data_IF_416319716062
#
_entry.id   IF_416319716062
#
_cell.length_a   1.000
_cell.length_b   1.000
_cell.length_c   1.000
_cell.angle_alpha   90.00
_cell.angle_beta   90.00
_cell.angle_gamma   90.00
#
_symmetry.space_group_name_H-M   'P 1'
#
loop_
_entity.id
_entity.type
_entity.pdbx_description
1 polymer ?
#
# COMPACT_ATOMS: atom_id res chain seq x y z
N UNK A 1 -19.30 36.12 17.77
CA UNK A 1 -19.81 34.75 18.13
C UNK A 1 -20.37 34.55 16.57
N UNK A 2 -20.36 33.67 16.33
CA UNK A 2 -20.36 32.78 15.13
C UNK A 2 -21.62 32.13 15.24
N UNK A 3 -22.93 32.52 14.03
CA UNK A 3 -24.00 32.47 14.73
C UNK A 3 -24.20 30.81 14.24
N UNK A 4 -24.39 30.13 15.69
CA UNK A 4 -24.96 28.72 15.60
C UNK A 4 -26.18 28.66 14.82
N UNK A 5 -25.48 27.92 13.25
CA UNK A 5 -26.71 27.19 12.62
C UNK A 5 -27.54 26.07 13.44
N UNK A 6 -28.79 26.13 13.59
CA UNK A 6 -29.25 25.43 14.04
C UNK A 6 -29.64 24.35 13.09
N UNK A 7 -28.86 24.24 11.72
CA UNK A 7 -28.87 22.89 11.09
C UNK A 7 -27.62 21.85 11.41
N UNK A 8 -27.17 22.16 12.45
CA UNK A 8 -25.54 21.20 12.79
C UNK A 8 -26.35 20.89 14.18
N UNK A 9 -26.05 19.45 14.49
CA UNK A 9 -26.07 18.76 15.63
C UNK A 9 -24.64 19.22 16.68
N UNK A 10 -25.52 19.64 17.81
CA UNK A 10 -24.75 19.69 18.54
C UNK A 10 -23.41 19.09 19.19
N UNK A 11 -22.17 19.09 19.16
CA UNK A 11 -20.97 18.57 19.19
C UNK A 11 -20.26 18.81 20.97
N UNK A 12 -20.17 18.30 21.62
CA UNK A 12 -19.28 18.40 23.12
C UNK A 12 -17.68 18.42 22.39
N UNK A 13 -17.25 18.28 21.03
CA UNK A 13 -15.82 18.82 21.13
C UNK A 13 -15.45 20.18 20.64
N UNK A 14 -14.58 20.93 21.35
CA UNK A 14 -14.30 21.85 21.04
C UNK A 14 -13.55 22.07 19.23
N UNK A 15 -14.36 23.21 18.80
CA UNK A 15 -13.85 23.42 17.55
C UNK A 15 -11.97 23.98 17.43
N UNK A 16 -11.53 23.28 16.27
CA UNK A 16 -10.00 23.32 16.29
C UNK A 16 -9.80 23.44 15.10
N UNK A 17 -9.08 24.51 14.80
CA UNK A 17 -8.04 24.53 12.75
C UNK A 17 -7.00 23.51 13.01
N UNK A 18 -6.77 23.20 12.03
CA UNK A 18 -6.06 22.12 11.27
C UNK A 18 -4.45 22.76 11.28
N UNK A 19 -3.78 22.06 12.10
CA UNK A 19 -2.40 22.67 12.54
C UNK A 19 -1.41 22.33 11.17
N UNK A 20 -1.35 20.97 11.34
CA UNK A 20 -0.36 20.30 10.47
C UNK A 20 -1.31 19.10 9.76
N UNK A 21 -0.77 18.20 8.61
CA UNK A 21 -1.20 17.07 8.33
C UNK A 21 -0.01 16.12 7.78
N UNK A 22 0.00 15.18 8.45
CA UNK A 22 1.18 14.22 8.69
C UNK A 22 0.14 12.98 8.18
N UNK A 23 0.97 12.24 6.64
CA UNK A 23 1.11 11.27 6.04
C UNK A 23 1.77 10.01 6.51
N UNK A 24 0.84 8.96 6.09
CA UNK A 24 2.02 7.75 7.05
C UNK A 24 0.69 6.71 5.76
N UNK A 25 1.32 5.27 6.37
CA UNK A 25 0.68 4.27 5.42
C UNK A 25 -0.63 3.57 6.40
N UNK A 26 -1.29 2.89 6.56
CA UNK A 26 -2.20 2.06 7.07
C UNK A 26 -1.64 0.81 7.20
N UNK A 27 -1.29 0.04 8.44
CA UNK A 27 -1.10 -1.03 9.02
C UNK A 27 -2.36 -1.93 8.87
N UNK A 28 -1.96 -2.79 8.49
CA UNK A 28 -3.29 -3.98 8.81
C UNK A 28 -4.10 -3.86 9.91
N UNK A 29 -3.26 -3.69 11.06
CA UNK A 29 -3.79 -3.26 12.51
C UNK A 29 -4.67 -2.49 12.73
N UNK A 30 -3.92 -1.40 11.84
CA UNK A 30 -4.53 0.11 12.06
C UNK A 30 -5.81 -0.11 11.45
N UNK A 31 -5.61 -0.61 9.73
CA UNK A 31 -7.36 -0.78 8.96
C UNK A 31 -8.39 -1.35 9.80
N UNK A 32 -7.89 -2.28 10.56
CA UNK A 32 -8.75 -3.27 11.62
C UNK A 32 -9.03 -2.48 12.49
N UNK A 33 -8.61 -1.98 13.17
CA UNK A 33 -8.25 -1.17 14.71
C UNK A 33 -9.55 -0.06 14.13
N UNK A 34 -9.61 0.25 13.16
CA UNK A 34 -10.38 2.09 12.71
C UNK A 34 -11.68 1.76 12.29
N UNK A 35 -11.95 -0.09 11.67
CA UNK A 35 -12.81 -0.34 10.75
C UNK A 35 -13.76 -0.81 11.90
N UNK A 36 -15.26 -0.55 11.57
CA UNK A 36 -16.30 -0.69 12.19
C UNK A 36 -17.23 -1.83 11.81
N UNK A 37 -16.70 -2.81 11.09
CA UNK A 37 -17.03 -3.98 10.57
C UNK A 37 -16.64 -5.01 9.26
N UNK A 38 -15.99 -5.87 9.43
CA UNK A 38 -16.14 -6.69 8.53
C UNK A 38 -16.64 -7.37 7.52
N UNK A 39 -16.37 -7.33 6.16
CA UNK A 39 -16.89 -7.29 4.94
C UNK A 39 -16.97 -8.84 4.28
N UNK A 40 -17.77 -9.52 4.67
CA UNK A 40 -17.65 -11.33 4.50
C UNK A 40 -19.08 -11.37 2.89
N UNK A 41 -19.62 -10.73 3.13
CA UNK A 41 -20.99 -11.39 1.96
C UNK A 41 -20.83 -10.04 1.02
N UNK A 42 -21.38 -10.66 -0.39
CA UNK A 42 -21.11 -9.90 -2.04
C UNK A 42 -22.47 -9.43 -1.83
N UNK A 43 -23.47 -10.39 -1.54
CA UNK A 43 -25.08 -9.69 -1.42
C UNK A 43 -24.85 -8.28 -0.81
N UNK A 44 -25.86 -7.22 -1.50
CA UNK A 44 -26.00 -6.07 -0.62
C UNK A 44 -27.05 -5.82 -0.01
N UNK A 45 -28.22 -6.73 -0.37
CA UNK A 45 -30.13 -6.34 0.34
C UNK A 45 -30.86 -7.29 0.41
N UNK A 46 -30.91 -7.77 1.51
CA UNK A 46 -31.85 -9.19 1.75
C UNK A 46 -33.11 -8.21 2.31
N UNK A 47 -34.14 -9.02 1.75
CA UNK A 47 -35.81 -8.22 2.01
C UNK A 47 -35.69 -7.00 2.20
N UNK A 48 -34.75 -6.46 0.56
CA UNK A 48 -34.99 -4.80 1.16
C UNK A 48 -34.57 -4.03 1.91
N UNK A 49 -33.41 -4.62 2.63
CA UNK A 49 -32.93 -4.13 3.86
C UNK A 49 -31.35 -4.36 3.53
N UNK A 50 -30.31 -3.11 4.14
CA UNK A 50 -28.87 -3.65 3.72
C UNK A 50 -28.91 -4.74 4.24
N UNK A 51 -27.86 -5.51 4.07
CA UNK A 51 -27.09 -7.05 4.23
C UNK A 51 -26.43 -6.84 5.30
N UNK A 52 -26.31 -7.29 6.95
CA UNK A 52 -25.17 -7.44 7.39
C UNK A 52 -24.11 -7.90 7.06
N UNK A 53 -22.90 -7.33 7.25
CA UNK A 53 -21.76 -7.75 7.23
C UNK A 53 -21.64 -7.70 5.44
N UNK A 54 -22.38 -7.26 4.59
CA UNK A 54 -22.63 -6.93 3.58
C UNK A 54 -21.40 -5.56 2.92
N UNK A 55 -21.37 -5.42 1.84
CA UNK A 55 -21.15 -3.74 1.28
C UNK A 55 -21.58 -2.48 1.84
N UNK A 56 -22.96 -2.56 1.69
CA UNK A 56 -24.06 -1.59 2.15
C UNK A 56 -24.37 -1.73 4.07
N UNK A 57 -23.54 -2.60 4.48
CA UNK A 57 -23.74 -2.88 5.87
C UNK A 57 -23.92 -1.12 6.89
N UNK A 58 -25.29 -0.90 7.39
CA UNK A 58 -25.23 0.13 8.18
C UNK A 58 -24.66 0.70 8.67
N UNK A 59 -23.53 -0.29 9.45
CA UNK A 59 -22.34 0.57 10.36
C UNK A 59 -21.62 1.21 9.63
N UNK A 60 -21.22 0.88 8.61
CA UNK A 60 -20.90 1.88 7.58
C UNK A 60 -21.45 3.35 7.14
N UNK A 61 -22.50 3.39 7.28
CA UNK A 61 -23.38 4.76 6.89
C UNK A 61 -24.87 3.99 5.96
N UNK A 62 -25.27 4.85 5.61
CA UNK A 62 -26.45 4.93 5.12
C UNK A 62 -27.01 5.55 3.72
N UNK A 63 -27.13 5.80 2.61
CA UNK A 63 -27.73 6.48 1.74
C UNK A 63 -29.69 6.73 1.49
N UNK A 64 -29.97 5.76 2.65
CA UNK A 64 -31.66 6.19 2.46
C UNK A 64 -32.20 7.06 3.36
N UNK A 65 -32.54 7.98 3.35
CA UNK A 65 -33.34 9.07 4.00
C UNK A 65 -33.90 8.51 5.49
N UNK A 66 -34.55 7.21 5.27
CA UNK A 66 -35.46 6.25 6.29
C UNK A 66 -34.59 5.74 7.02
N UNK A 67 -33.66 5.48 7.02
CA UNK A 67 -32.41 4.74 7.55
C UNK A 67 -32.07 5.54 8.63
N UNK A 68 -31.11 5.47 9.70
CA UNK A 68 -29.36 6.08 10.39
C UNK A 68 -28.47 5.23 9.98
N UNK A 69 -27.61 5.27 10.35
CA UNK A 69 -26.77 4.82 10.87
C UNK A 69 -26.57 4.17 11.79
N UNK A 70 -25.95 2.72 11.83
CA UNK A 70 -26.27 2.16 13.24
C UNK A 70 -24.92 2.39 14.46
N UNK A 71 -24.04 3.07 13.31
CA UNK A 71 -22.51 3.64 14.89
C UNK A 71 -22.62 5.26 14.82
N UNK A 72 -22.76 5.56 14.08
CA UNK A 72 -23.05 7.66 14.53
C UNK A 72 -24.81 7.96 14.84
N UNK A 73 -26.05 7.29 14.77
CA UNK A 73 -26.77 7.18 14.95
C UNK A 73 -27.26 8.71 14.05
N UNK A 74 -26.04 9.18 13.00
CA UNK A 74 -26.87 10.48 12.37
C UNK A 74 -27.32 9.93 10.86
N UNK A 75 -28.52 11.42 10.63
CA UNK A 75 -28.75 10.85 9.22
C UNK A 75 -27.48 11.15 7.85
N UNK A 76 -27.79 10.91 6.90
CA UNK A 76 -27.28 11.08 5.90
C UNK A 76 -26.90 12.20 5.49
N UNK A 77 -27.19 13.39 5.98
CA UNK A 77 -26.80 14.50 5.69
C UNK A 77 -25.15 14.75 6.71
N UNK A 78 -25.40 14.06 7.85
CA UNK A 78 -24.63 14.31 9.22
C UNK A 78 -23.48 13.23 9.26
N UNK A 79 -24.06 11.92 9.14
CA UNK A 79 -23.13 11.06 8.73
C UNK A 79 -22.09 10.86 8.32
N UNK A 80 -20.48 11.11 8.61
CA UNK A 80 -19.08 11.23 7.22
C UNK A 80 -19.20 9.86 6.83
N UNK A 81 -19.89 8.84 7.09
CA UNK A 81 -19.28 7.12 7.02
C UNK A 81 -17.81 6.63 7.61
N UNK A 82 -18.11 5.83 8.19
CA UNK A 82 -17.38 4.92 8.95
C UNK A 82 -16.67 3.54 8.08
N UNK A 83 -15.41 3.56 7.92
CA UNK A 83 -14.38 2.53 6.92
C UNK A 83 -15.07 1.07 7.50
N UNK A 84 -15.42 0.15 6.72
CA UNK A 84 -15.03 -0.89 6.83
C UNK A 84 -13.44 -2.20 6.53
N UNK A 85 -13.51 -3.18 6.60
CA UNK A 85 -12.71 -3.91 6.05
C UNK A 85 -12.39 -4.93 5.85
N UNK A 86 -12.32 -5.63 4.79
CA UNK A 86 -11.66 -6.67 4.51
C UNK A 86 -10.49 -7.86 4.50
N UNK A 87 -10.45 -9.19 5.48
CA UNK A 87 -9.21 -9.38 5.34
C UNK A 87 -9.28 -10.33 4.35
N UNK A 88 -7.97 -9.98 3.39
CA UNK A 88 -7.47 -10.78 2.63
C UNK A 88 -7.13 -12.50 2.94
N UNK A 89 -7.74 -13.33 2.29
CA UNK A 89 -6.80 -15.15 2.53
C UNK A 89 -4.87 -14.72 2.22
N UNK A 90 -4.82 -14.04 1.02
CA UNK A 90 -3.43 -13.86 0.67
C UNK A 90 -3.49 -12.16 0.64
N UNK A 91 -1.82 -12.40 1.19
CA UNK A 91 -0.95 -11.13 0.87
C UNK A 91 -1.26 -9.98 -0.48
N UNK A 92 -1.88 -9.38 -0.90
CA UNK A 92 -1.60 -8.65 -2.24
C UNK A 92 -0.63 -7.35 -2.43
N UNK A 93 0.33 -7.13 -3.28
CA UNK A 93 0.86 -6.59 -3.38
C UNK A 93 -0.13 -5.20 -3.87
N UNK A 94 0.29 -3.64 -3.06
CA UNK A 94 -0.51 -2.72 -2.90
C UNK A 94 0.11 -2.12 -4.93
N UNK A 95 0.11 -1.61 -5.84
CA UNK A 95 0.57 -1.34 -7.47
C UNK A 95 1.80 0.12 -7.15
N UNK A 96 0.85 0.99 -6.38
CA UNK A 96 1.64 2.31 -6.07
C UNK A 96 2.78 2.00 -5.57
N UNK A 97 2.49 0.86 -4.37
CA UNK A 97 4.00 1.11 -3.44
C UNK A 97 5.10 -0.34 -4.30
N UNK A 98 4.23 -0.98 -5.10
CA UNK A 98 5.71 -2.16 -5.64
C UNK A 98 6.79 -1.65 -5.86
N UNK A 99 6.87 -0.53 -6.22
CA UNK A 99 8.50 0.22 -6.85
C UNK A 99 9.39 0.35 -5.62
N UNK A 100 8.54 0.52 -4.47
CA UNK A 100 9.02 1.09 -3.32
C UNK A 100 9.23 -0.27 -2.40
N UNK A 101 8.88 -1.52 -2.48
CA UNK A 101 8.93 -2.92 -2.43
C UNK A 101 10.68 -3.06 -2.98
N UNK A 102 10.07 -3.25 -4.21
CA UNK A 102 11.55 -3.95 -4.81
C UNK A 102 12.67 -3.18 -4.45
N UNK A 103 12.56 -1.96 -4.23
CA UNK A 103 13.71 -1.47 -3.71
C UNK A 103 14.66 -1.66 -2.50
N UNK A 104 13.34 -1.72 -1.15
CA UNK A 104 13.79 -2.47 -0.12
C UNK A 104 14.15 -3.90 -0.31
N UNK A 105 13.24 -5.13 -1.00
CA UNK A 105 14.57 -6.43 -1.25
C UNK A 105 15.57 -6.57 -2.16
N UNK A 106 15.96 -5.57 -2.69
CA UNK A 106 17.24 -5.24 -3.21
C UNK A 106 18.02 -4.69 -2.77
N UNK A 107 17.92 -3.83 -1.47
CA UNK A 107 18.53 -3.44 -0.23
C UNK A 107 18.81 -4.46 0.92
N UNK A 108 18.21 -5.70 1.24
CA UNK A 108 17.95 -6.17 2.21
C UNK A 108 18.17 -7.90 1.94
N UNK A 109 19.06 -8.64 3.08
CA UNK A 109 19.37 -9.86 2.79
C UNK A 109 17.61 -10.55 2.56
N UNK A 110 17.41 -11.55 1.70
CA UNK A 110 16.64 -12.75 1.49
C UNK A 110 16.32 -13.23 2.79
N UNK A 111 17.47 -13.71 3.36
CA UNK A 111 16.83 -14.94 4.73
C UNK A 111 16.87 -14.03 5.61
N UNK A 112 18.36 -13.44 6.44
CA UNK A 112 18.45 -12.67 7.93
C UNK A 112 17.73 -11.51 7.77
N UNK A 113 17.35 -10.97 6.72
CA UNK A 113 16.56 -9.17 6.68
C UNK A 113 17.46 -8.15 7.13
N UNK A 114 18.50 -8.52 7.53
CA UNK A 114 19.99 -7.37 7.61
C UNK A 114 20.01 -6.55 6.12
N UNK A 115 20.64 -5.33 6.26
CA UNK A 115 21.05 -4.60 5.07
C UNK A 115 22.78 -5.65 4.40
N UNK A 116 22.42 -5.46 3.16
CA UNK A 116 23.50 -5.99 2.37
C UNK A 116 24.99 -5.30 2.76
N UNK A 117 24.87 -4.11 2.76
CA UNK A 117 25.98 -3.45 3.27
C UNK A 117 26.12 -3.30 4.94
N UNK A 118 27.48 -3.76 5.34
CA UNK A 118 27.68 -3.57 6.87
C UNK A 118 28.02 -2.09 7.43
N UNK A 119 27.58 -1.80 8.47
CA UNK A 119 27.41 -0.43 9.21
C UNK A 119 28.82 0.21 9.12
N UNK A 120 30.08 -0.51 9.18
CA UNK A 120 31.11 0.51 9.09
C UNK A 120 31.89 1.03 7.91
N UNK A 121 30.84 0.81 6.55
CA UNK A 121 31.24 1.10 5.25
C UNK A 121 31.05 2.34 5.50
N UNK A 122 32.63 3.64 4.78
CA UNK A 122 32.24 4.87 4.86
C UNK A 122 31.13 5.01 4.11
N UNK A 123 30.98 4.30 3.22
CA UNK A 123 29.73 4.45 1.83
C UNK A 123 28.20 4.78 2.54
N UNK A 124 28.06 3.95 3.16
CA UNK A 124 26.49 4.03 3.91
C UNK A 124 26.66 4.87 5.00
N UNK A 125 27.86 5.75 5.74
CA UNK A 125 27.74 6.85 6.53
C UNK A 125 27.49 7.91 5.90
N UNK A 126 28.09 8.20 4.54
CA UNK A 126 27.68 9.25 3.69
C UNK A 126 25.76 9.16 3.03
N UNK A 127 25.52 7.95 2.67
CA UNK A 127 24.14 7.58 2.31
C UNK A 127 23.28 8.40 3.29
N UNK A 128 23.87 7.71 4.71
CA UNK A 128 22.81 8.15 5.59
C UNK A 128 22.71 9.58 5.83
N UNK A 129 23.73 9.80 5.46
CA UNK A 129 23.66 11.76 5.88
C UNK A 129 22.85 12.27 4.78
N UNK A 130 22.09 11.99 3.46
CA UNK A 130 21.07 12.31 2.76
C UNK A 130 19.95 12.54 3.49
N UNK A 131 19.31 14.06 3.55
CA UNK A 131 18.37 14.25 3.89
C UNK A 131 16.97 14.01 3.52
N UNK A 132 17.02 13.81 2.16
CA UNK A 132 16.12 13.43 1.49
C UNK A 132 15.85 11.97 1.47
N UNK A 133 14.18 11.28 1.88
CA UNK A 133 14.43 10.29 1.90
C UNK A 133 14.55 9.16 0.75
N UNK A 134 13.96 9.37 -0.79
CA UNK A 134 14.11 8.94 -1.56
C UNK A 134 14.93 8.64 -2.46
N UNK A 135 16.08 9.71 -2.29
CA UNK A 135 17.55 9.99 -2.89
C UNK A 135 18.25 9.30 -1.81
N UNK A 136 18.07 8.80 -0.77
CA UNK A 136 18.83 8.08 -0.14
C UNK A 136 18.64 6.36 -0.04
N UNK A 137 17.64 6.42 -0.22
CA UNK A 137 16.71 4.79 -0.50
C UNK A 137 17.43 4.66 -2.16
N UNK A 138 17.46 5.47 -3.10
CA UNK A 138 18.05 5.11 -4.36
C UNK A 138 19.69 5.02 -4.28
N UNK A 139 20.58 5.66 -3.43
CA UNK A 139 21.60 5.80 -3.20
C UNK A 139 22.08 4.17 -2.62
N UNK A 140 21.45 3.85 -1.66
CA UNK A 140 21.47 2.37 -0.92
C UNK A 140 20.98 1.66 -2.16
N UNK A 141 20.25 1.30 -3.32
CA UNK A 141 19.94 0.33 -3.99
C UNK A 141 21.11 0.53 -5.40
N UNK A 142 21.67 1.42 -5.25
CA UNK A 142 22.83 1.51 -6.17
C UNK A 142 24.11 0.40 -5.83
N UNK A 143 24.44 1.32 -4.16
CA UNK A 143 25.46 0.60 -3.51
C UNK A 143 25.07 -0.81 -3.40
N UNK A 144 24.07 -1.93 -3.22
CA UNK A 144 23.50 -3.03 -2.94
C UNK A 144 23.81 -3.49 -4.09
N UNK A 145 23.48 -3.16 -5.38
CA UNK A 145 23.20 -3.56 -6.72
C UNK A 145 24.15 -4.38 -7.08
N UNK A 146 25.54 -4.64 -6.85
CA UNK A 146 26.54 -5.36 -7.25
C UNK A 146 26.89 -6.18 -6.12
N UNK A 147 25.94 -6.55 -4.74
CA UNK A 147 26.02 -7.54 -4.00
C UNK A 147 25.10 -8.95 -4.03
N UNK A 148 26.00 -10.21 -4.85
CA UNK A 148 25.72 -11.65 -4.84
C UNK A 148 25.49 -12.12 -3.81
N UNK A 149 26.21 -12.07 -2.51
CA UNK A 149 25.70 -12.59 -1.62
C UNK A 149 26.31 -11.67 0.03
N UNK A 150 25.35 -12.20 0.77
CA UNK A 150 25.24 -11.25 2.22
C UNK A 150 26.73 -11.93 3.15
N UNK A 151 27.51 -10.62 3.19
CA UNK A 151 28.43 -10.93 3.95
C UNK A 151 28.42 -11.40 5.57
N UNK A 152 29.58 -12.51 5.31
CA UNK A 152 29.99 -13.13 6.96
C UNK A 152 30.89 -12.47 7.35
N UNK A 153 30.71 -12.60 9.07
CA UNK A 153 31.37 -11.91 10.02
C UNK A 153 33.31 -12.33 9.55
N UNK A 154 33.40 -13.47 8.98
CA UNK A 154 35.13 -13.79 9.07
C UNK A 154 35.51 -12.44 7.94
N UNK A 155 34.56 -12.25 7.08
CA UNK A 155 34.94 -11.52 5.56
C UNK A 155 35.26 -10.01 6.05
N UNK A 156 34.59 -9.54 7.44
CA UNK A 156 34.63 -8.18 7.58
C UNK A 156 35.93 -8.09 8.27
N UNK A 157 36.14 -8.72 9.12
CA UNK A 157 37.84 -9.15 9.58
C UNK A 157 38.99 -8.99 8.60
N UNK A 158 38.89 -9.38 7.45
CA UNK A 158 39.58 -9.20 6.11
C UNK A 158 39.64 -8.47 5.82
N UNK A 159 38.34 -7.26 5.72
CA UNK A 159 38.77 -6.14 5.64
C UNK A 159 39.06 -4.62 6.13
N UNK A 160 38.96 -5.52 8.10
CA UNK A 160 39.51 -5.09 9.20
C UNK A 160 40.82 -4.71 9.61
N UNK A 161 41.33 -5.88 8.83
CA UNK A 161 42.74 -5.44 9.06
C UNK A 161 43.44 -4.36 8.35
N UNK A 162 42.84 -3.65 7.65
CA UNK A 162 43.69 -1.89 7.46
C UNK A 162 42.75 -0.89 8.03
N UNK A 163 42.99 -0.88 9.72
CA UNK A 163 43.09 0.16 10.27
C UNK A 163 41.53 0.65 10.69
N UNK A 164 40.72 0.32 11.72
CA UNK A 164 39.90 0.75 12.28
C UNK A 164 39.42 0.07 13.66
N UNK A 165 39.52 0.94 14.36
CA UNK A 165 39.21 0.32 16.26
C UNK A 165 37.75 -0.44 16.41
N UNK A 166 38.30 -1.58 17.22
CA UNK A 166 37.48 -2.15 17.72
C UNK A 166 36.52 -1.83 19.12
N UNK A 167 35.52 -1.02 18.97
CA UNK A 167 34.66 -0.75 19.67
C UNK A 167 33.43 -0.97 20.15
N UNK A 168 33.23 -1.99 20.94
CA UNK A 168 31.73 -2.50 21.70
C UNK A 168 30.54 -2.66 20.72
N UNK A 169 30.07 -3.48 20.90
CA UNK A 169 28.20 -3.89 20.89
C UNK A 169 27.95 -4.16 19.65
N UNK A 170 27.83 -5.98 19.06
CA UNK A 170 27.46 -6.73 18.55
C UNK A 170 26.77 -6.29 16.86
N UNK A 171 28.27 -6.59 16.49
CA UNK A 171 29.22 -6.22 14.84
C UNK A 171 28.33 -7.40 14.34
N UNK A 172 27.07 -7.48 13.56
CA UNK A 172 27.30 -7.54 12.02
C UNK A 172 27.47 -8.47 11.42
N UNK A 173 27.18 -9.88 11.56
CA UNK A 173 27.35 -10.85 10.32
C UNK A 173 26.04 -10.96 9.71
N UNK A 174 26.18 -11.09 8.39
CA UNK A 174 25.55 -11.70 7.36
C UNK A 174 25.65 -13.45 7.74
N UNK A 175 24.65 -13.57 6.62
CA UNK A 175 24.41 -15.03 6.49
C UNK A 175 24.92 -16.14 5.50
N UNK A 176 25.59 -15.51 4.68
CA UNK A 176 26.20 -15.74 3.49
C UNK A 176 25.52 -16.48 2.54
N UNK A 177 23.90 -15.64 2.34
CA UNK A 177 22.69 -16.61 1.35
C UNK A 177 22.97 -15.80 0.29
N UNK A 178 22.70 -16.62 -0.96
CA UNK A 178 22.88 -16.22 -2.09
C UNK A 178 22.13 -15.36 -2.32
N UNK A 179 22.15 -13.77 -2.77
CA UNK A 179 21.06 -12.74 -3.44
C UNK A 179 20.41 -12.95 -4.27
N UNK A 180 19.17 -13.41 -4.60
CA UNK A 180 18.24 -13.45 -6.04
C UNK A 180 18.15 -11.71 -6.18
N UNK A 181 18.39 -12.08 -7.84
CA UNK A 181 17.51 -10.57 -8.45
C UNK A 181 16.16 -10.70 -8.49
N UNK A 182 15.94 -9.21 -7.98
CA UNK A 182 14.43 -9.02 -8.38
C UNK A 182 14.11 -7.94 -9.61
N UNK A 183 12.93 -8.55 -10.22
CA UNK A 183 12.61 -7.75 -11.66
C UNK A 183 11.27 -7.46 -11.23
N UNK A 184 10.35 -6.00 -12.28
CA UNK A 184 8.96 -5.96 -12.13
C UNK A 184 8.80 -6.10 -13.54
N UNK A 185 7.98 -6.78 -13.67
CA UNK A 185 7.14 -7.35 -15.16
C UNK A 185 5.44 -7.20 -14.92
N UNK A 186 5.22 -6.04 -15.27
CA UNK A 186 4.06 -5.26 -15.42
C UNK A 186 3.35 -5.26 -13.51
N UNK A 187 2.54 -5.86 -13.17
CA UNK A 187 1.81 -6.25 -11.98
C UNK A 187 2.49 -6.68 -10.79
N UNK A 188 3.35 -8.02 -11.44
CA UNK A 188 3.71 -9.15 -10.42
C UNK A 188 5.92 -8.45 -10.31
N UNK A 189 5.66 -8.85 -9.53
CA UNK A 189 7.30 -9.16 -9.02
C UNK A 189 7.92 -10.90 -9.18
N UNK A 190 9.00 -10.35 -10.05
CA UNK A 190 9.70 -11.34 -10.29
C UNK A 190 11.35 -11.93 -9.45
N UNK A 191 11.31 -13.07 -9.67
CA UNK A 191 12.65 -13.80 -8.55
C UNK A 191 13.38 -14.67 -9.62
N UNK A 192 15.04 -14.24 -9.48
CA UNK A 192 15.62 -15.28 -10.16
C UNK A 192 16.80 -15.89 -9.03
N UNK A 193 17.72 -16.56 -9.20
CA UNK A 193 18.60 -17.08 -8.22
C UNK A 193 19.66 -17.47 -9.48
N UNK A 194 20.97 -16.70 -8.96
CA UNK A 194 21.88 -16.59 -10.13
C UNK A 194 22.44 -18.00 -9.49
N UNK A 195 22.70 -18.61 -10.87
CA UNK A 195 23.16 -20.23 -10.77
C UNK A 195 24.76 -20.01 -10.44
N UNK A 196 25.09 -21.39 -9.61
CA UNK A 196 26.09 -21.35 -9.04
C UNK A 196 27.18 -21.68 -10.07
N UNK A 197 27.02 -22.57 -10.93
CA UNK A 197 27.96 -22.57 -12.14
C UNK A 197 28.82 -22.10 -12.80
N UNK A 198 30.15 -22.25 -12.26
CA UNK A 198 30.99 -21.41 -12.98
C UNK A 198 31.27 -21.58 -14.48
N UNK A 199 31.31 -20.37 -14.98
CA UNK A 199 31.55 -20.38 -16.55
C UNK A 199 32.04 -18.57 -16.81
N UNK A 200 32.44 -17.57 -16.90
CA UNK A 200 33.01 -16.69 -17.21
C UNK A 200 32.14 -16.42 -18.70
N UNK A 201 30.95 -16.49 -19.04
CA UNK A 201 29.68 -16.31 -19.97
C UNK A 201 28.52 -15.46 -19.28
N UNK A 202 28.67 -14.28 -20.09
CA UNK A 202 27.87 -13.27 -20.08
C UNK A 202 26.59 -12.94 -19.03
N UNK A 203 26.04 -12.03 -18.16
CA UNK A 203 25.35 -11.50 -17.41
C UNK A 203 24.08 -11.76 -17.45
N UNK A 204 23.53 -12.40 -18.18
CA UNK A 204 22.12 -12.78 -18.60
C UNK A 204 21.57 -14.05 -17.89
N UNK A 205 20.86 -13.76 -17.31
CA UNK A 205 20.43 -14.56 -16.13
C UNK A 205 19.05 -15.50 -17.24
N UNK A 206 18.94 -16.59 -17.14
CA UNK A 206 18.07 -17.20 -18.68
C UNK A 206 16.39 -17.07 -17.71
N UNK A 207 16.37 -16.32 -18.54
CA UNK A 207 14.43 -16.43 -18.45
C UNK A 207 13.92 -16.92 -17.79
N UNK A 208 14.16 -18.74 -18.40
CA UNK A 208 13.46 -19.87 -17.61
C UNK A 208 13.86 -19.79 -16.14
N UNK A 209 14.63 -19.30 -15.43
CA UNK A 209 14.86 -19.86 -14.10
C UNK A 209 13.95 -18.33 -13.02
N UNK A 210 13.13 -17.44 -13.49
CA UNK A 210 12.31 -15.98 -13.69
C UNK A 210 11.28 -17.12 -12.69
N UNK A 211 10.79 -17.20 -11.72
CA UNK A 211 9.23 -17.22 -10.78
C UNK A 211 8.54 -15.75 -10.05
N UNK A 212 7.75 -16.35 -10.45
CA UNK A 212 7.04 -14.93 -9.87
C UNK A 212 7.49 -14.94 -7.95
N UNK A 213 7.29 -13.87 -7.61
CA UNK A 213 7.57 -13.48 -5.86
C UNK A 213 5.95 -13.42 -5.48
N UNK A 214 5.95 -14.59 -4.60
CA UNK A 214 4.65 -14.43 -3.96
C UNK A 214 4.31 -13.59 -2.93
N UNK A 215 3.59 -12.33 -2.41
CA UNK A 215 3.69 -11.49 -1.82
C UNK A 215 3.66 -12.16 -0.28
N UNK A 216 3.76 -12.97 -0.19
CA UNK A 216 3.89 -13.47 1.25
C UNK A 216 4.92 -14.12 1.53
N UNK A 217 6.01 -13.95 0.58
CA UNK A 217 7.47 -14.34 0.96
C UNK A 217 8.20 -13.24 1.09
N UNK A 218 7.80 -11.96 0.37
CA UNK A 218 8.63 -10.62 0.49
C UNK A 218 7.98 -10.53 2.02
N UNK A 219 6.59 -10.51 2.25
CA UNK A 219 6.31 -10.18 3.46
C UNK A 219 7.43 -10.59 4.89
N UNK A 220 7.68 -12.01 4.65
CA UNK A 220 8.26 -12.36 5.51
C UNK A 220 9.57 -12.02 5.55
N UNK A 221 9.87 -11.25 4.32
CA UNK A 221 11.69 -10.97 4.43
C UNK A 221 11.46 -9.47 5.01
N UNK A 222 10.62 -8.36 4.84
CA UNK A 222 10.46 -7.23 5.26
C UNK A 222 10.14 -7.37 6.70
N UNK A 223 8.96 -8.53 7.12
CA UNK A 223 8.96 -8.06 8.59
C UNK A 223 10.23 -8.80 9.37
N UNK A 224 11.23 -9.28 8.51
CA UNK A 224 12.59 -9.66 9.41
C UNK A 224 13.45 -8.14 9.34
N UNK A 225 13.29 -7.16 8.70
CA UNK A 225 14.21 -6.14 8.70
C UNK A 225 14.12 -5.45 10.14
N UNK A 226 15.27 -5.16 10.87
CA UNK A 226 15.22 -4.36 12.13
C UNK A 226 15.43 -2.84 12.06
N UNK A 227 14.35 -2.34 13.30
CA UNK A 227 14.01 -0.72 12.43
C UNK A 227 14.79 -0.20 12.36
N UNK A 228 15.88 -0.11 12.89
CA UNK A 228 16.97 0.44 12.57
C UNK A 228 17.27 0.81 11.26
N UNK A 229 17.68 -0.47 10.50
CA UNK A 229 17.45 -0.69 9.21
C UNK A 229 16.24 0.24 7.86
N UNK A 230 15.32 0.00 8.64
CA UNK A 230 13.81 1.04 8.06
C UNK A 230 14.26 2.06 8.31
N UNK A 231 14.29 2.64 8.89
CA UNK A 231 15.03 4.12 9.17
C UNK A 231 15.67 4.73 8.36
N UNK A 232 17.21 3.58 8.55
CA UNK A 232 18.22 4.05 7.41
C UNK A 232 18.20 3.99 5.74
N UNK A 233 17.10 2.93 5.56
CA UNK A 233 15.94 2.78 4.20
C UNK A 233 15.73 4.05 4.07
N UNK A 234 15.15 5.01 4.57
CA UNK A 234 14.20 6.14 4.44
C UNK A 234 13.16 6.15 4.98
N UNK A 235 12.39 5.07 6.00
CA UNK A 235 11.17 4.97 5.74
C UNK A 235 10.81 4.76 7.84
N UNK A 236 9.72 5.13 8.36
CA UNK A 236 9.25 5.50 9.70
C UNK A 236 8.56 4.30 10.12
N UNK A 237 9.55 3.56 10.94
CA UNK A 237 8.74 2.05 11.68
C UNK A 237 7.19 1.91 11.95
N UNK A 238 7.11 3.39 12.33
CA UNK A 238 5.41 3.32 13.01
C UNK A 238 4.43 4.23 12.22
N UNK A 239 4.94 4.89 11.28
CA UNK A 239 4.31 5.22 10.21
C UNK A 239 3.92 4.74 8.86
N UNK A 240 5.11 4.50 8.43
CA UNK A 240 5.26 3.97 6.55
C UNK A 240 6.26 2.51 6.89
N UNK A 241 6.14 1.80 7.18
CA UNK A 241 6.82 0.72 8.05
C UNK A 241 6.57 -0.29 6.33
N UNK A 242 7.77 -0.50 5.61
CA UNK A 242 7.60 -0.95 3.87
C UNK A 242 6.41 -2.33 4.23
N UNK A 243 6.16 -3.23 5.09
CA UNK A 243 5.45 -4.30 5.53
C UNK A 243 4.13 -3.94 5.37
N UNK A 244 3.67 -2.68 5.68
CA UNK A 244 2.03 -1.81 5.05
C UNK A 244 2.29 -1.55 3.29
N UNK A 245 3.30 -1.91 3.18
CA UNK A 245 3.43 -1.80 1.30
C UNK A 245 2.47 -2.73 0.79
N UNK A 246 2.54 -4.26 1.33
CA UNK A 246 2.07 -5.73 1.22
C UNK A 246 0.41 -5.57 1.98
N UNK A 247 -0.85 -5.82 1.53
CA UNK A 247 -2.18 -5.78 1.94
C UNK A 247 -2.35 -7.48 2.05
N UNK A 248 -2.37 -7.00 3.56
CA UNK A 248 -3.08 -8.24 4.10
C UNK A 248 -4.76 -7.97 4.60
N UNK A 249 -4.69 -6.81 4.99
CA UNK A 249 -6.25 -6.36 4.83
C UNK A 249 -6.63 -5.20 4.32
N UNK A 250 -7.73 -5.11 3.51
CA UNK A 250 -8.13 -4.08 2.46
C UNK A 250 -9.26 -2.90 2.97
N UNK A 251 -8.67 -1.62 3.34
CA UNK A 251 -10.03 -1.03 3.98
C UNK A 251 -11.21 -0.66 2.76
N UNK A 252 -12.42 -0.70 3.61
CA UNK A 252 -13.94 -0.86 2.83
C UNK A 252 -14.28 0.83 2.98
N UNK A 253 -14.42 1.13 1.72
CA UNK A 253 -14.81 2.44 1.97
C UNK A 253 -16.10 3.00 2.29
N UNK A 254 -17.05 3.64 3.04
CA UNK A 254 -17.90 4.45 3.51
C UNK A 254 -19.38 4.77 1.99
N UNK A 255 -20.51 3.77 2.19
CA UNK A 255 -21.09 4.46 1.45
C UNK A 255 -21.67 6.02 0.90
N UNK A 256 -21.03 6.68 1.52
CA UNK A 256 -20.65 8.08 1.31
C UNK A 256 -19.50 8.58 0.11
N UNK A 257 -18.80 7.52 -0.17
CA UNK A 257 -17.42 7.52 -1.18
C UNK A 257 -17.78 7.26 -2.30
N UNK A 258 -18.79 5.91 -2.43
CA UNK A 258 -19.54 5.01 -3.24
C UNK A 258 -21.01 5.42 -3.35
N UNK A 259 -21.78 6.00 -4.20
CA UNK A 259 -23.01 6.72 -4.13
C UNK A 259 -23.68 5.79 -5.14
N UNK A 260 -24.97 5.30 -4.47
CA UNK A 260 -25.41 4.03 -5.90
C UNK A 260 -26.67 5.17 -6.58
N UNK A 261 -26.98 5.35 -7.40
CA UNK A 261 -27.88 6.33 -8.12
C UNK A 261 -29.10 5.34 -8.19
N UNK A 262 -30.33 5.55 -7.76
CA UNK A 262 -31.75 5.14 -7.80
C UNK A 262 -32.82 6.05 -8.82
N UNK A 263 -32.72 5.30 -10.15
CA UNK A 263 -34.04 5.45 -11.15
C UNK A 263 -35.05 4.99 -10.79
N UNK A 264 -35.99 5.90 -10.23
CA UNK A 264 -37.71 5.40 -10.25
C UNK A 264 -37.30 3.93 -9.45
N UNK A 265 -37.67 3.02 -9.57
CA UNK A 265 -37.70 1.46 -9.10
C UNK A 265 -36.47 0.80 -9.60
N UNK A 266 -35.52 1.39 -9.91
CA UNK A 266 -34.02 0.82 -10.49
C UNK A 266 -33.25 1.08 -9.86
N UNK A 267 -32.41 0.54 -9.09
CA UNK A 267 -31.00 0.34 -8.32
C UNK A 267 -29.99 0.51 -9.16
N UNK A 268 -28.90 1.20 -9.37
CA UNK A 268 -27.30 1.32 -9.95
C UNK A 268 -26.98 1.74 -8.86
N UNK A 269 -25.51 0.87 -8.69
CA UNK A 269 -24.66 1.27 -7.96
C UNK A 269 -23.06 1.17 -8.62
N UNK A 270 -22.63 2.11 -7.50
CA UNK A 270 -21.47 2.91 -8.11
C UNK A 270 -20.53 1.37 -8.56
N UNK A 271 -19.40 1.81 -9.78
CA UNK A 271 -18.40 1.58 -9.92
C UNK A 271 -17.45 0.92 -8.75
N UNK A 272 -17.10 1.78 -8.12
CA UNK A 272 -16.11 1.17 -6.99
C UNK A 272 -16.66 -0.06 -5.53
N UNK A 273 -18.41 0.14 -5.86
CA UNK A 273 -18.85 -0.99 -5.43
C UNK A 273 -18.93 -2.75 -6.11
N UNK A 274 -18.95 -2.29 -7.66
CA UNK A 274 -19.04 -3.37 -8.16
C UNK A 274 -18.02 -3.81 -8.36
N UNK A 275 -16.72 -3.20 -8.44
CA UNK A 275 -15.39 -3.90 -7.92
C UNK A 275 -15.18 -4.55 -6.67
N UNK A 276 -15.48 -3.98 -5.73
CA UNK A 276 -15.39 -4.02 -4.31
C UNK A 276 -16.16 -6.01 -4.42
N UNK A 277 -17.25 -5.75 -4.93
CA UNK A 277 -18.29 -7.13 -4.95
C UNK A 277 -17.29 -8.42 -5.57
N UNK A 278 -17.04 -7.89 -6.43
CA UNK A 278 -15.71 -9.28 -6.99
C UNK A 278 -14.42 -9.65 -6.17
N UNK A 279 -13.99 -7.98 -5.66
CA UNK A 279 -12.83 -8.19 -4.75
C UNK A 279 -13.50 -9.78 -3.71
N UNK A 280 -14.20 -9.19 -3.19
CA UNK A 280 -15.31 -10.24 -1.76
C UNK A 280 -15.45 -11.48 -2.68
N UNK A 281 -15.75 -11.55 -3.66
CA UNK A 281 -16.20 -12.88 -4.26
C UNK A 281 -14.93 -13.72 -4.13
N UNK A 282 -14.28 -13.38 -5.36
CA UNK A 282 -12.66 -13.89 -5.13
C UNK A 282 -12.10 -14.39 -3.67
N UNK A 283 -11.89 -13.06 -3.07
CA UNK A 283 -11.82 -14.05 -1.70
C UNK A 283 -12.53 -14.61 -0.80
N UNK A 284 -14.06 -14.81 -1.06
CA UNK A 284 -14.39 -16.18 -0.81
C UNK A 284 -14.11 -17.07 -1.17
N UNK A 285 -14.05 -17.23 -2.41
CA UNK A 285 -13.57 -18.15 -2.76
C UNK A 285 -12.09 -19.44 -2.88
N UNK A 286 -11.33 -18.24 -2.92
CA UNK A 286 -10.00 -18.37 -2.37
C UNK A 286 -10.05 -19.02 -1.06
N UNK A 287 -10.63 -18.67 -0.18
CA UNK A 287 -11.10 -18.95 1.59
C UNK A 287 -11.61 -20.56 1.47
N UNK A 288 -12.55 -20.76 0.27
CA UNK A 288 -13.49 -21.85 0.89
C UNK A 288 -12.60 -23.18 -0.09
N UNK A 289 -11.76 -22.79 -1.49
CA UNK A 289 -10.58 -23.69 -1.77
C UNK A 289 -9.60 -23.95 -1.57
N UNK A 290 -8.82 -22.84 -0.76
CA UNK A 290 -7.70 -23.18 -0.16
C UNK A 290 -6.57 -24.41 -0.05
N UNK A 291 -7.66 -25.04 0.75
CA UNK A 291 -6.95 -26.71 1.18
C UNK A 291 -7.32 -27.56 -0.12
N UNK A 292 -8.37 -27.62 -0.42
CA UNK A 292 -8.86 -28.59 -1.65
C UNK A 292 -8.40 -28.61 -2.78
N UNK A 293 -7.28 -27.70 -3.44
CA UNK A 293 -7.40 -27.21 -4.96
C UNK A 293 -5.73 -27.77 -5.22
N UNK A 294 -5.24 -27.82 -6.52
CA UNK A 294 -3.89 -28.15 -6.68
C UNK A 294 -3.40 -26.65 -6.30
N UNK A 295 -1.63 -26.68 -6.09
CA UNK A 295 -1.15 -25.29 -6.20
C UNK A 295 -0.82 -24.84 -7.48
N UNK A 296 -1.31 -25.03 -8.04
CA UNK A 296 -1.07 -24.09 -10.00
C UNK A 296 -2.65 -23.11 -9.99
N UNK A 297 -3.77 -23.92 -9.43
CA UNK A 297 -5.15 -23.43 -9.16
C UNK A 297 -4.58 -22.13 -8.57
N UNK A 298 -4.89 -22.49 -7.03
CA UNK A 298 -4.35 -21.17 -6.18
C UNK A 298 -3.30 -20.13 -6.66
N UNK A 299 -2.12 -20.30 -7.28
CA UNK A 299 -1.43 -19.38 -8.07
C UNK A 299 -2.26 -18.71 -9.03
N UNK A 300 -3.14 -19.39 -9.78
CA UNK A 300 -4.27 -18.30 -10.49
C UNK A 300 -5.30 -17.77 -10.09
N UNK A 301 -5.51 -17.88 -9.05
CA UNK A 301 -6.75 -17.61 -7.95
C UNK A 301 -5.97 -16.78 -7.41
N UNK A 302 -5.14 -16.61 -6.83
CA UNK A 302 -4.24 -15.47 -6.18
C UNK A 302 -3.62 -14.49 -6.97
N UNK A 303 -3.68 -14.73 -8.22
CA UNK A 303 -3.08 -13.71 -9.73
C UNK A 303 -4.40 -13.09 -9.90
N UNK A 304 -5.59 -13.69 -9.71
CA UNK A 304 -6.74 -12.94 -10.55
C UNK A 304 -7.14 -12.46 -9.00
N UNK A 305 -6.91 -12.78 -7.85
CA UNK A 305 -7.29 -11.76 -7.11
C UNK A 305 -6.27 -10.05 -6.90
N UNK A 306 -4.96 -10.33 -7.07
CA UNK A 306 -4.17 -8.82 -7.08
C UNK A 306 -4.59 -8.54 -8.44
N UNK A 307 -4.88 -9.01 -9.45
CA UNK A 307 -5.54 -8.10 -10.85
C UNK A 307 -6.74 -7.26 -10.13
N UNK A 308 -7.61 -8.03 -9.30
CA UNK A 308 -8.97 -7.26 -8.99
C UNK A 308 -8.50 -6.19 -7.91
N UNK A 309 -7.80 -6.33 -7.19
CA UNK A 309 -7.28 -5.24 -5.93
C UNK A 309 -6.43 -4.46 -6.88
N UNK A 310 -5.54 -4.41 -7.39
CA UNK A 310 -4.63 -3.86 -8.46
C UNK A 310 -5.70 -2.71 -9.48
N UNK A 311 -6.11 -3.49 -10.02
CA UNK A 311 -7.29 -2.76 -11.05
C UNK A 311 -8.66 -1.68 -10.00
N UNK A 312 -8.46 -2.19 -8.77
CA UNK A 312 -9.89 -1.27 -8.13
C UNK A 312 -8.59 0.08 -7.40
N UNK A 313 -7.55 0.10 -7.44
CA UNK A 313 -6.85 1.01 -6.98
C UNK A 313 -6.59 1.92 -8.55
N UNK A 314 -6.14 1.35 -9.54
CA UNK A 314 -5.98 2.10 -10.95
C UNK A 314 -6.07 1.36 -11.94
N UNK A 315 -6.47 1.69 -12.81
CA UNK A 315 -7.31 0.49 -13.81
C UNK A 315 -6.91 0.66 -15.56
N UNK A 316 -5.64 1.86 -15.23
CA UNK A 316 -5.06 2.24 -16.41
C UNK A 316 -3.83 2.10 -16.66
N UNK A 317 -3.24 0.69 -16.29
CA UNK A 317 -2.07 0.42 -15.93
C UNK A 317 -1.43 -0.36 -17.58
N UNK A 318 -0.83 -0.39 -17.58
CA UNK A 318 0.09 -0.60 -18.92
C UNK A 318 -0.22 -1.82 -18.89
N UNK A 319 -0.02 -3.43 -20.11
CA UNK A 319 0.10 -4.72 -19.81
C UNK A 319 -1.08 -5.23 -18.68
N UNK A 320 -1.99 -4.95 -18.08
CA UNK A 320 -3.11 -4.93 -17.25
C UNK A 320 -4.22 -5.20 -18.35
N UNK A 321 -4.93 -6.18 -18.35
CA UNK A 321 -6.36 -5.91 -19.16
C UNK A 321 -7.59 -4.52 -18.24
N UNK A 322 -7.67 -3.90 -18.92
CA UNK A 322 -8.78 -2.62 -18.27
C UNK A 322 -10.02 -3.38 -17.92
N UNK A 323 -10.46 -3.69 -16.32
CA UNK A 323 -11.69 -4.05 -15.86
C UNK A 323 -12.54 -3.44 -16.30
N UNK A 324 -13.91 -3.67 -16.48
CA UNK A 324 -15.05 -3.49 -17.75
C UNK A 324 -16.34 -3.65 -16.69
N UNK A 325 -17.61 -3.17 -16.96
CA UNK A 325 -18.78 -3.04 -16.30
C UNK A 325 -19.18 -4.07 -17.53
N UNK A 326 -20.48 -4.78 -17.33
CA UNK A 326 -21.27 -5.62 -18.06
C UNK A 326 -21.68 -4.82 -19.45
N UNK A 327 -21.73 -3.69 -19.06
CA UNK A 327 -21.80 -2.59 -20.75
C UNK A 327 -20.80 -2.48 -21.23
N UNK A 328 -19.44 -3.25 -20.95
CA UNK A 328 -18.30 -3.62 -21.28
C UNK A 328 -17.29 -1.36 -21.63
N UNK A 329 -17.95 -1.24 -20.83
CA UNK A 329 -17.14 0.53 -20.45
C UNK A 329 -16.30 0.20 -19.23
N UNK A 330 -15.15 0.62 -19.35
CA UNK A 330 -14.05 0.79 -18.36
C UNK A 330 -15.12 0.67 -16.76
N UNK A 331 -14.53 0.70 -15.82
CA UNK A 331 -14.71 0.94 -14.40
C UNK A 331 -14.18 1.99 -13.61
N UNK A 332 -14.54 2.89 -13.69
CA UNK A 332 -13.90 4.27 -12.99
C UNK A 332 -13.83 3.81 -11.50
N UNK A 333 -12.38 4.15 -11.15
CA UNK A 333 -11.79 3.74 -10.31
C UNK A 333 -11.45 4.66 -8.99
N UNK A 334 -11.03 4.38 -8.11
CA UNK A 334 -10.40 5.63 -7.55
C UNK A 334 -8.98 6.78 -7.74
N UNK A 335 -7.89 5.61 -8.58
CA UNK A 335 -7.06 6.74 -9.07
C UNK A 335 -7.88 6.94 -10.43
N UNK A 336 -8.28 8.37 -10.56
CA UNK A 336 -8.52 9.19 -11.49
C UNK A 336 -7.36 9.59 -11.95
N UNK A 337 -6.93 9.83 -13.45
CA UNK A 337 -6.14 10.56 -13.58
C UNK A 337 -7.14 12.02 -13.84
N UNK A 338 -8.79 12.58 -13.50
CA UNK A 338 -8.95 13.12 -13.38
C UNK A 338 -8.85 13.79 -12.03
N UNK A 339 -8.53 13.50 -10.60
CA UNK A 339 -8.04 14.95 -10.05
C UNK A 339 -7.18 16.05 -10.73
N UNK A 340 -6.37 15.57 -11.21
CA UNK A 340 -5.56 16.82 -12.45
C UNK A 340 -6.73 17.75 -12.99
N UNK A 341 -8.30 16.91 -13.80
CA UNK A 341 -9.09 17.60 -14.50
C UNK A 341 -10.16 18.38 -13.56
N UNK A 342 -10.68 17.73 -12.43
CA UNK A 342 -12.02 17.35 -11.68
C UNK A 342 -12.07 18.47 -10.44
N UNK A 343 -10.87 18.48 -9.90
CA UNK A 343 -11.18 19.74 -9.24
C UNK A 343 -9.75 21.17 -9.51
N UNK A 344 -10.53 21.70 -10.99
CA UNK A 344 -10.07 23.20 -11.46
C UNK A 344 -10.56 24.27 -10.26
N UNK A 345 -11.27 24.07 -9.58
CA UNK A 345 -11.95 24.56 -8.14
C UNK A 345 -11.31 24.62 -7.14
N UNK A 346 -10.59 23.70 -6.76
CA UNK A 346 -9.90 23.60 -5.25
C UNK A 346 -8.23 23.60 -5.75
N UNK A 347 -7.16 23.67 -7.06
CA UNK A 347 -6.45 24.41 -7.52
C UNK A 347 -6.43 26.25 -7.64
N UNK A 348 -8.16 26.19 -8.07
CA UNK A 348 -8.11 27.98 -7.92
C UNK A 348 -8.26 28.34 -6.40
N UNK A 349 -8.91 27.44 -5.62
CA UNK A 349 -9.24 28.42 -4.16
C UNK A 349 -8.08 27.90 -3.79
N UNK A 350 -7.27 26.97 -3.42
CA UNK A 350 -6.00 26.22 -2.85
C UNK A 350 -5.03 27.12 -2.77
N UNK A 351 -4.92 27.74 -4.14
CA UNK A 351 -3.82 28.80 -4.92
C UNK A 351 -4.42 30.40 -4.04
N UNK A 352 -5.37 30.43 -3.82
CA UNK A 352 -5.81 31.82 -3.52
C UNK A 352 -5.80 31.99 -1.87
N UNK A 353 -5.66 30.98 -1.44
CA UNK A 353 -5.36 30.63 0.09
C UNK A 353 -4.07 30.28 0.57
N UNK A 354 -3.49 29.43 -0.19
CA UNK A 354 -1.92 29.27 0.16
C UNK A 354 -0.85 30.38 0.16
N UNK A 355 -0.91 30.65 0.61
CA UNK A 355 0.66 31.55 0.96
C UNK A 355 1.44 31.02 2.29
N UNK A 356 2.44 30.34 1.66
CA UNK A 356 3.32 29.62 2.41
C UNK A 356 3.55 28.44 3.08
N UNK A 357 3.19 27.09 2.83
CA UNK A 357 4.04 26.31 3.25
C UNK A 357 3.83 24.73 2.22
N UNK A 358 5.10 24.84 1.66
CA UNK A 358 5.34 23.63 0.74
C UNK A 358 6.52 23.36 1.04
N UNK A 359 7.28 22.18 1.96
CA UNK A 359 8.78 21.71 2.39
C UNK A 359 8.25 19.97 2.60
N UNK A 360 7.74 19.69 3.09
CA UNK A 360 7.35 18.35 3.57
C UNK A 360 6.64 17.49 3.16
N UNK A 361 5.77 17.03 1.83
CA UNK A 361 5.35 16.50 1.15
C UNK A 361 6.05 15.79 0.05
N UNK A 362 7.41 15.79 0.02
CA UNK A 362 8.25 15.16 -0.79
C UNK A 362 8.47 13.96 -0.71
N UNK A 363 8.09 13.46 0.72
CA UNK A 363 8.81 12.08 1.05
C UNK A 363 7.67 10.44 0.27
N UNK A 364 6.29 10.92 0.54
CA UNK A 364 5.79 10.20 0.16
C UNK A 364 5.39 10.23 -1.73
N UNK A 365 5.28 11.45 -2.24
CA UNK A 365 5.19 12.13 -3.57
C UNK A 365 6.88 11.08 -4.08
N UNK A 366 7.60 11.46 -3.62
CA UNK A 366 8.82 10.92 -4.27
C UNK A 366 8.82 9.15 -4.41
N UNK A 367 8.32 8.48 -3.36
CA UNK A 367 8.13 7.25 -3.49
C UNK A 367 6.95 6.68 -4.58
N UNK A 368 6.75 7.90 -5.09
CA UNK A 368 5.58 7.23 -6.04
C UNK A 368 5.96 7.87 -7.36
N UNK A 369 6.59 9.02 -7.32
CA UNK A 369 7.09 9.76 -8.28
C UNK A 369 7.50 8.61 -9.70
N UNK A 370 8.70 7.81 -8.72
CA UNK A 370 9.62 7.32 -9.86
C UNK A 370 9.23 5.66 -10.02
N UNK A 371 8.11 5.24 -10.04
CA UNK A 371 7.21 4.02 -10.13
C UNK A 371 6.96 4.05 -11.77
N UNK A 372 7.02 5.18 -12.33
CA UNK A 372 6.70 5.53 -13.71
C UNK A 372 7.64 6.41 -14.01
N UNK A 373 8.69 6.14 -15.23
CA UNK A 373 9.66 7.02 -15.47
C UNK A 373 8.30 8.31 -16.31
N UNK A 374 7.52 8.93 -16.25
CA UNK A 374 6.60 9.55 -16.27
C UNK A 374 5.70 10.22 -15.30
N UNK A 375 6.16 10.95 -14.92
CA UNK A 375 5.63 11.92 -13.68
C UNK A 375 3.83 12.15 -13.59
N UNK A 376 3.26 10.93 -13.23
CA UNK A 376 2.04 10.71 -13.38
C UNK A 376 1.35 10.20 -11.49
N UNK A 377 2.51 10.07 -10.80
CA UNK A 377 2.47 9.05 -9.30
C UNK A 377 1.62 9.88 -8.26
N UNK A 378 1.24 10.93 -8.12
CA UNK A 378 1.21 11.92 -7.16
C UNK A 378 -0.31 11.41 -6.36
N UNK A 379 -1.17 10.87 -7.13
CA UNK A 379 -2.45 10.88 -5.98
C UNK A 379 -2.70 9.69 -6.09
N UNK A 380 -2.16 8.51 -6.50
CA UNK A 380 -3.19 7.17 -5.86
C UNK A 380 -2.96 6.99 -4.17
N UNK A 381 -2.88 7.25 -3.02
CA UNK A 381 -2.12 7.37 -1.89
C UNK A 381 -3.20 7.63 -0.67
N UNK A 382 -4.61 7.64 -1.45
CA UNK A 382 -5.52 8.62 -0.96
C UNK A 382 -6.62 7.63 0.13
N UNK A 383 -6.60 5.99 0.08
CA UNK A 383 -6.90 5.34 0.70
C UNK A 383 -5.75 4.73 1.96
N UNK A 384 -4.82 4.49 1.59
CA UNK A 384 -4.05 4.34 2.26
C UNK A 384 -3.07 5.39 3.71
N UNK A 385 -3.42 6.17 2.85
CA UNK A 385 -2.89 7.79 3.88
C UNK A 385 -3.56 7.94 4.56
N UNK A 386 -3.37 7.81 5.87
CA UNK A 386 -3.58 8.61 7.07
C UNK A 386 -3.22 9.88 7.13
N UNK A 387 -4.35 10.90 7.31
CA UNK A 387 -3.96 12.42 7.32
C UNK A 387 -4.44 12.42 8.94
N UNK A 388 -2.84 12.22 9.85
CA UNK A 388 -3.09 12.29 11.60
C UNK A 388 -3.02 13.86 11.49
N UNK A 389 -4.11 14.54 12.33
CA UNK A 389 -4.56 15.92 12.46
C UNK A 389 -4.47 15.81 14.08
N UNK A 390 -3.11 16.54 14.89
CA UNK A 390 -3.17 16.71 16.12
C UNK A 390 -3.39 15.68 16.99
N UNK A 391 -2.96 14.29 16.46
CA UNK A 391 -2.75 13.08 17.10
C UNK A 391 -4.13 12.23 17.12
N UNK A 392 -5.16 13.06 16.49
CA UNK A 392 -6.47 12.18 16.64
C UNK A 392 -6.57 11.93 15.27
N UNK A 393 -6.99 10.55 14.82
CA UNK A 393 -7.26 9.72 13.96
C UNK A 393 -8.44 10.21 13.15
N UNK A 394 -8.60 11.26 11.94
CA UNK A 394 -9.85 11.11 11.12
C UNK A 394 -9.85 10.35 10.64
#
# INVERSE_FOLDING_TARGET
MAALSLATPYSPCPYKRVGAIQFGVLSAEQIQRMSVCEITSTELYEQGLPKTNGLNDLRLGTLDYRLRCQTCLMDVKHCPGHFGHLNLVKPVYHYGFIGAVLRVLRCVCCSCGRLLISRQDPRLHAAAAVKAPAKRLKRLVDLCAGRKRCDMEEDTAAAAAEGAAADAAGVGGGCGCVQPRYFKEGPNLMVAFPEQRGGDGDDETPEDLRRVLIPEEALAIIKRVPESDIRLLGFDPVRAHPAAFILSTLPVPPPAVRPSVQNGNTRSEDDLTLKLMDIVKTNASLKRQGDSVPSAVLQEMNLLLQYHVTTFFDNDIPGVPVATTRSKKPIKVEYFPSTRRQYPRDRAAAAADAGAAAADADAADAAAADAHGDGRGGMALLLMVVVLVDGLLL
#
